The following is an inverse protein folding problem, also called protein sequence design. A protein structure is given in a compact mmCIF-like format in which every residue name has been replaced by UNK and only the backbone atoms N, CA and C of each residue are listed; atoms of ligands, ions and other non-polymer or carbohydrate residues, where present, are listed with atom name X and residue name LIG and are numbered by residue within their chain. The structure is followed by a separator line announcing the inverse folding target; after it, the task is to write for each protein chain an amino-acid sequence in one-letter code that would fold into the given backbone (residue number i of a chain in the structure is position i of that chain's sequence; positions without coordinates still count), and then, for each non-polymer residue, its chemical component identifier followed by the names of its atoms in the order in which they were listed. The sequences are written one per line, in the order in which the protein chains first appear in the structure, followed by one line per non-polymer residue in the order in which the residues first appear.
data_IF_035178967036
#
_entry.id   IF_035178967036
#
_cell.length_a   1.000
_cell.length_b   1.000
_cell.length_c   1.000
_cell.angle_alpha   90.00
_cell.angle_beta   90.00
_cell.angle_gamma   90.00
#
_symmetry.space_group_name_H-M   'P 1'
#
loop_
_entity.id
_entity.type
_entity.pdbx_description
1 polymer ?
#
# COMPACT_ATOMS: atom_id res chain seq x y z
N UNK A 1 10.35 4.05 1.18
CA UNK A 1 9.04 2.88 1.49
C UNK A 1 8.99 1.88 0.56
N UNK A 2 8.72 2.11 -0.72
CA UNK A 2 9.24 0.97 -1.71
C UNK A 2 10.11 -0.10 -1.76
N UNK A 3 11.49 0.48 -1.47
CA UNK A 3 12.51 -0.26 -1.61
C UNK A 3 12.89 -1.29 -0.29
N UNK A 4 12.31 -0.57 1.21
CA UNK A 4 11.90 -1.88 2.27
C UNK A 4 11.34 -2.54 2.11
N UNK A 5 10.09 -2.45 1.88
CA UNK A 5 8.72 -3.66 1.19
C UNK A 5 9.55 -4.25 0.15
N UNK A 6 10.16 -4.05 -1.20
CA UNK A 6 10.69 -5.14 -1.91
C UNK A 6 12.04 -5.47 -0.79
N UNK A 7 12.42 -4.84 0.05
CA UNK A 7 13.78 -5.93 0.62
C UNK A 7 12.85 -6.90 1.75
N UNK A 8 12.10 -6.44 2.08
CA UNK A 8 10.90 -7.36 3.00
C UNK A 8 10.60 -8.51 2.34
N UNK A 9 10.16 -8.56 0.80
CA UNK A 9 10.05 -9.66 0.76
C UNK A 9 11.33 -11.07 -0.32
N UNK A 10 12.19 -10.09 0.22
CA UNK A 10 13.48 -11.18 -0.46
C UNK A 10 14.30 -11.11 0.82
N UNK A 11 14.44 -10.67 1.33
CA UNK A 11 14.87 -10.84 3.19
C UNK A 11 13.76 -10.61 3.68
N UNK A 12 12.88 -11.58 4.25
CA UNK A 12 11.89 -11.55 5.34
C UNK A 12 12.73 -11.20 7.07
N UNK A 13 11.79 -11.03 7.69
CA UNK A 13 12.53 -10.57 8.64
C UNK A 13 11.43 -10.47 10.26
N UNK A 14 11.65 -11.35 10.84
CA UNK A 14 10.24 -11.40 12.06
C UNK A 14 10.15 -10.73 12.72
N UNK A 15 8.74 -10.55 12.63
CA UNK A 15 7.86 -9.57 13.53
C UNK A 15 7.52 -8.39 12.13
N UNK A 16 7.94 -8.11 11.08
CA UNK A 16 7.67 -7.25 9.90
C UNK A 16 5.95 -7.92 9.69
N UNK A 17 5.59 -6.35 10.29
CA UNK A 17 3.95 -6.29 9.31
C UNK A 17 3.71 -6.59 8.06
N UNK A 18 4.81 -6.35 7.31
CA UNK A 18 5.12 -6.29 6.12
C UNK A 18 5.48 -7.33 5.38
N UNK A 19 6.17 -8.82 6.17
CA UNK A 19 6.36 -10.04 5.82
C UNK A 19 5.01 -10.57 6.48
N UNK A 20 4.29 -10.53 7.76
CA UNK A 20 2.84 -10.78 7.70
C UNK A 20 1.80 -10.47 6.54
N UNK A 21 2.03 -9.26 5.84
CA UNK A 21 0.78 -9.74 4.32
C UNK A 21 1.74 -10.29 3.24
N UNK A 22 2.73 -10.81 3.20
CA UNK A 22 3.11 -11.23 2.20
C UNK A 22 2.90 -13.17 2.70
N UNK A 23 2.99 -13.37 3.89
CA UNK A 23 2.74 -14.66 4.55
C UNK A 23 1.33 -15.00 4.06
N UNK A 24 0.33 -13.33 3.88
CA UNK A 24 -0.98 -13.94 4.31
C UNK A 24 -1.33 -14.05 2.67
N UNK A 25 -0.42 -13.36 2.16
CA UNK A 25 -0.80 -14.01 0.50
C UNK A 25 -1.79 -12.79 -0.25
N UNK A 26 -2.21 -12.81 -1.38
CA UNK A 26 -2.87 -11.56 -2.17
C UNK A 26 -4.18 -11.74 -1.55
N UNK A 27 -5.08 -12.57 -0.87
CA UNK A 27 -6.19 -11.92 -0.39
C UNK A 27 -6.71 -11.09 0.33
N UNK A 28 -5.24 -11.26 1.52
CA UNK A 28 -5.27 -10.14 2.91
C UNK A 28 -4.74 -9.14 2.05
N UNK A 29 -3.70 -9.15 1.26
CA UNK A 29 -3.25 -7.84 0.87
C UNK A 29 -4.56 -7.11 0.24
N UNK A 30 -5.39 -7.72 -0.66
CA UNK A 30 -6.24 -6.96 -1.19
C UNK A 30 -7.41 -6.22 -0.49
N UNK A 31 -7.69 -7.27 0.52
CA UNK A 31 -8.84 -6.97 1.92
C UNK A 31 -8.46 -5.60 2.35
N UNK A 32 -6.85 -5.55 3.10
CA UNK A 32 -6.18 -4.74 3.47
C UNK A 32 -6.42 -3.09 2.65
N UNK A 33 -6.13 -3.60 1.69
CA UNK A 33 -6.04 -2.22 0.04
C UNK A 33 -7.78 -1.38 -0.18
N UNK A 34 -8.82 -2.25 0.12
CA UNK A 34 -9.98 -2.46 -0.01
C UNK A 34 -10.64 -1.76 1.95
N UNK A 35 -9.96 -1.95 2.34
CA UNK A 35 -10.35 -1.25 4.03
C UNK A 35 -9.98 0.42 3.76
N UNK A 36 -8.37 0.34 3.51
CA UNK A 36 -7.88 1.46 3.37
C UNK A 36 -8.39 2.88 2.58
N UNK A 37 -9.09 1.81 1.37
CA UNK A 37 -10.02 2.99 0.46
C UNK A 37 -11.12 3.48 1.03
N UNK A 38 -11.98 2.90 2.06
CA UNK A 38 -12.93 3.14 2.64
C UNK A 38 -12.23 3.97 3.74
N UNK A 39 -12.03 4.35 4.57
CA UNK A 39 -11.19 4.83 5.80
C UNK A 39 -10.53 6.28 5.11
N UNK A 40 -10.26 6.09 4.01
CA UNK A 40 -10.28 7.52 2.66
C UNK A 40 -11.45 8.24 2.88
N UNK A 41 -12.51 7.60 2.21
CA UNK A 41 -13.89 8.07 1.98
C UNK A 41 -14.45 8.68 3.10
N UNK A 42 -14.27 8.07 4.24
CA UNK A 42 -14.49 8.55 5.71
C UNK A 42 -14.28 9.77 6.03
N UNK A 43 -12.77 9.38 6.14
CA UNK A 43 -11.85 10.75 6.61
C UNK A 43 -11.69 11.91 5.77
N UNK A 44 -12.26 11.39 4.48
CA UNK A 44 -12.42 12.48 3.39
C UNK A 44 -13.75 13.90 4.09
N UNK A 45 -14.16 13.66 4.70
CA UNK A 45 -15.24 14.43 5.27
C UNK A 45 -15.17 15.14 6.39
N UNK A 46 -14.07 14.98 7.36
CA UNK A 46 -13.57 15.09 8.60
C UNK A 46 -12.77 16.84 7.91
N UNK A 47 -12.94 17.47 8.87
CA UNK A 47 -12.80 19.31 8.47
C UNK A 47 -10.71 18.86 8.75
N UNK A 48 -10.63 18.25 9.39
CA UNK A 48 -9.35 17.88 9.76
C UNK A 48 -8.28 17.34 8.80
N UNK A 49 -7.56 17.97 7.84
CA UNK A 49 -6.80 17.31 6.74
C UNK A 49 -5.09 16.03 7.50
N UNK A 50 -5.22 16.65 8.70
CA UNK A 50 -4.39 15.55 9.16
C UNK A 50 -4.90 13.94 9.05
N UNK A 51 -6.06 14.04 9.10
CA UNK A 51 -6.60 12.52 9.51
C UNK A 51 -6.71 11.96 7.78
N UNK A 52 -6.80 12.64 6.72
CA UNK A 52 -6.91 12.23 5.42
C UNK A 52 -5.68 12.09 4.91
N UNK A 53 -4.89 12.84 5.17
CA UNK A 53 -3.58 12.61 5.18
C UNK A 53 -2.89 11.59 5.63
N UNK A 54 -3.08 10.97 7.02
CA UNK A 54 -2.89 9.55 7.49
C UNK A 54 -3.14 8.18 6.71
N UNK A 55 -4.37 8.57 6.23
CA UNK A 55 -5.27 7.40 5.15
C UNK A 55 -4.86 7.17 4.31
N UNK A 56 -4.39 8.41 3.67
CA UNK A 56 -4.26 8.29 2.35
C UNK A 56 -2.76 7.73 2.25
N UNK A 57 -1.47 7.84 3.22
CA UNK A 57 -0.45 7.75 3.87
C UNK A 57 -0.37 5.99 3.79
N UNK A 58 -1.49 5.76 4.60
CA UNK A 58 -1.49 4.10 5.20
C UNK A 58 -2.38 3.00 3.87
N UNK A 59 -3.12 4.25 2.75
CA UNK A 59 -3.22 3.54 1.76
C UNK A 59 -2.20 2.85 0.41
N UNK A 60 -1.58 4.33 0.62
CA UNK A 60 -0.07 4.17 -0.04
C UNK A 60 0.53 2.83 0.33
N UNK A 61 1.67 2.91 1.80
CA UNK A 61 1.57 2.14 1.80
C UNK A 61 0.77 0.18 1.63
N UNK A 62 -0.06 -0.13 1.90
CA UNK A 62 -0.68 -1.33 1.15
C UNK A 62 -0.65 -1.03 -0.12
N UNK A 63 -1.06 -0.07 -1.09
CA UNK A 63 -0.90 -0.45 -2.32
C UNK A 63 0.65 -0.35 -3.14
N UNK A 64 1.44 0.05 -1.98
CA UNK A 64 3.26 -0.25 -2.49
C UNK A 64 3.26 -2.19 -2.41
N UNK A 65 2.66 -2.56 -1.01
CA UNK A 65 2.88 -3.82 -1.26
C UNK A 65 2.03 -4.82 -2.07
N UNK A 66 1.04 -3.88 -2.41
CA UNK A 66 0.95 -5.14 -3.31
C UNK A 66 0.88 -4.82 -4.62
N UNK A 67 1.72 -3.57 -5.35
CA UNK A 67 2.72 -3.60 -6.19
C UNK A 67 3.72 -4.45 -6.47
N UNK A 68 4.43 -4.70 -5.33
CA UNK A 68 5.64 -5.27 -5.09
C UNK A 68 4.71 -6.92 -4.81
N UNK A 69 3.97 -7.09 -4.84
CA UNK A 69 3.64 -8.42 -4.87
C UNK A 69 3.03 -9.32 -6.37
N UNK A 70 2.42 -7.63 -7.13
CA UNK A 70 2.19 -8.18 -8.21
C UNK A 70 3.46 -7.91 -9.17
N UNK A 71 4.51 -7.75 -9.03
CA UNK A 71 5.77 -6.74 -9.95
C UNK A 71 6.05 -5.93 -10.75
N UNK A 72 4.69 -4.97 -10.16
CA UNK A 72 4.55 -3.37 -10.33
C UNK A 72 5.40 -2.41 -9.86
N UNK A 73 6.21 -1.67 -10.74
CA UNK A 73 7.14 -0.55 -10.15
C UNK A 73 6.59 0.80 -10.44
N UNK A 74 6.97 1.90 -9.26
CA UNK A 74 6.71 3.22 -9.75
C UNK A 74 6.63 3.74 -11.42
N UNK A 75 7.89 3.37 -11.93
CA UNK A 75 8.39 3.64 -13.31
C UNK A 75 6.70 3.29 -13.91
N UNK A 76 6.27 2.03 -13.68
CA UNK A 76 5.49 1.37 -15.08
C UNK A 76 3.72 2.43 -14.24
N UNK A 77 3.77 2.80 -13.16
CA UNK A 77 2.90 3.40 -12.99
C UNK A 77 2.27 5.05 -13.40
N UNK A 78 4.22 5.59 -13.19
CA UNK A 78 4.09 6.70 -13.58
C UNK A 78 4.13 7.19 -14.57
N UNK A 79 4.63 6.32 -15.42
CA UNK A 79 4.20 6.01 -17.35
C UNK A 79 2.88 5.79 -18.12
N UNK A 80 2.38 4.96 -16.87
CA UNK A 80 0.64 4.94 -17.42
C UNK A 80 0.24 6.37 -17.14
N UNK A 81 0.42 6.86 -15.75
CA UNK A 81 -0.46 8.11 -15.46
C UNK A 81 0.09 9.18 -16.99
N UNK A 82 1.07 9.09 -16.68
CA UNK A 82 2.05 10.05 -18.12
C UNK A 82 0.56 10.25 -19.36
N UNK A 83 0.15 9.35 -20.22
CA UNK A 83 -1.07 8.92 -21.11
C UNK A 83 -1.83 9.78 -20.82
N UNK A 84 -2.52 10.17 -19.21
CA UNK A 84 -3.62 10.81 -19.67
C UNK A 84 -3.77 11.98 -19.32
#
# INVERSE_FOLDING_TARGET
VYDVITDRKEHPKEGSYTNYLFDKGIDKILKKVGEECTEIVIAAKNPDKEEIKYEISDFLYHMMVLMVEKGVSWEEITRELAKR
#
